data_IF_361069901494
#
_entry.id   IF_361069901494
#
_cell.length_a   1.000
_cell.length_b   1.000
_cell.length_c   1.000
_cell.angle_alpha   90.00
_cell.angle_beta   90.00
_cell.angle_gamma   90.00
#
_symmetry.space_group_name_H-M   'P 1'
#
loop_
_entity.id
_entity.type
_entity.pdbx_description
1 polymer ?
#
# COMPACT_ATOMS: atom_id res chain seq x y z
N UNK A 1 10.26 17.98 -2.20
CA UNK A 1 9.33 17.16 -1.29
C UNK A 1 7.89 17.69 -2.57
N UNK A 2 7.76 16.57 -3.28
CA UNK A 2 6.95 16.23 -4.83
C UNK A 2 5.61 16.13 -3.84
N UNK A 3 4.65 16.98 -4.31
CA UNK A 3 3.04 16.65 -3.93
C UNK A 3 2.50 15.66 -3.96
N UNK A 4 1.93 14.90 -3.28
CA UNK A 4 0.61 13.70 -3.53
C UNK A 4 0.35 13.60 -4.47
N UNK A 5 0.37 12.49 -5.43
CA UNK A 5 -0.58 12.25 -6.52
C UNK A 5 -1.86 12.13 -6.80
N UNK A 6 -2.29 12.35 -5.54
CA UNK A 6 -3.88 11.44 -5.21
C UNK A 6 -4.69 12.59 -5.48
N UNK A 7 -4.61 14.17 -6.19
CA UNK A 7 -5.60 15.22 -5.56
C UNK A 7 -7.00 15.32 -7.04
N UNK A 8 -7.34 14.45 -7.02
CA UNK A 8 -8.55 14.03 -8.44
C UNK A 8 -9.32 12.77 -8.18
N UNK A 9 -9.18 12.02 -7.18
CA UNK A 9 -10.68 10.78 -6.87
C UNK A 9 -10.82 10.53 -6.07
N UNK A 10 -11.93 11.29 -5.77
CA UNK A 10 -12.52 10.81 -4.37
C UNK A 10 -13.58 9.48 -4.49
N UNK A 11 -12.35 8.69 -3.64
CA UNK A 11 -13.01 7.59 -3.96
C UNK A 11 -14.59 6.89 -3.20
N UNK A 12 -14.85 8.16 -2.08
CA UNK A 12 -16.75 7.87 -1.92
C UNK A 12 -17.38 8.36 -3.19
N UNK A 13 -17.20 9.55 -4.18
CA UNK A 13 -18.04 9.52 -5.02
C UNK A 13 -18.02 8.50 -5.83
N UNK A 14 -16.96 7.49 -6.32
CA UNK A 14 -16.78 6.59 -6.82
C UNK A 14 -17.27 5.44 -6.28
N UNK A 15 -17.08 5.18 -5.21
CA UNK A 15 -18.59 4.03 -4.48
C UNK A 15 -19.89 4.71 -4.89
N UNK A 16 -20.07 5.55 -4.66
CA UNK A 16 -21.79 5.77 -5.03
C UNK A 16 -22.19 6.24 -6.09
N UNK A 17 -21.14 6.23 -7.44
CA UNK A 17 -21.65 6.53 -8.29
C UNK A 17 -21.34 4.63 -9.14
N UNK A 18 -20.70 3.90 -8.68
CA UNK A 18 -20.61 2.10 -9.09
C UNK A 18 -22.64 1.89 -7.98
N UNK A 19 -22.54 2.04 -7.01
CA UNK A 19 -23.79 1.58 -6.71
C UNK A 19 -25.33 2.26 -7.19
N UNK A 20 -25.49 3.19 -7.82
CA UNK A 20 -26.11 3.98 -8.87
C UNK A 20 -26.18 3.18 -10.21
N UNK A 21 -25.06 2.61 -10.56
CA UNK A 21 -24.88 1.84 -11.92
C UNK A 21 -25.40 0.36 -11.60
N UNK A 22 -24.81 -0.16 -10.13
CA UNK A 22 -26.20 -1.26 -9.96
C UNK A 22 -27.41 -1.56 -9.72
N UNK A 23 -28.03 -0.22 -9.55
CA UNK A 23 -29.53 -0.16 -9.15
C UNK A 23 -29.93 0.01 -10.49
N UNK A 24 -29.23 0.74 -11.28
CA UNK A 24 -29.79 1.54 -12.96
C UNK A 24 -29.73 0.01 -13.82
N UNK A 25 -29.26 -0.72 -13.71
CA UNK A 25 -28.30 -1.80 -14.83
C UNK A 25 -29.09 -3.02 -14.40
N UNK A 26 -29.68 -3.52 -13.02
CA UNK A 26 -29.93 -4.68 -12.07
C UNK A 26 -28.28 -5.34 -12.53
N UNK A 27 -27.24 -4.87 -11.90
CA UNK A 27 -26.19 -5.66 -12.16
C UNK A 27 -25.38 -5.89 -10.87
N UNK A 28 -24.31 -6.44 -10.11
CA UNK A 28 -23.80 -6.80 -8.54
C UNK A 28 -22.41 -6.85 -9.42
N UNK A 29 -21.71 -5.41 -8.60
CA UNK A 29 -20.43 -5.56 -8.44
C UNK A 29 -19.61 -6.88 -7.65
N UNK A 30 -18.63 -7.75 -8.43
CA UNK A 30 -18.56 -8.95 -7.22
C UNK A 30 -17.19 -8.83 -6.90
N UNK A 31 -16.05 -7.27 -7.34
CA UNK A 31 -14.72 -7.35 -7.41
C UNK A 31 -14.13 -5.99 -7.74
N UNK A 32 -13.29 -5.50 -7.27
CA UNK A 32 -12.53 -4.17 -7.61
C UNK A 32 -11.34 -4.64 -7.97
N UNK A 33 -10.29 -4.64 -9.07
CA UNK A 33 -9.32 -5.40 -9.37
C UNK A 33 -8.46 -4.21 -10.07
N UNK A 34 -6.96 -3.83 -9.29
CA UNK A 34 -6.43 -2.78 -9.60
C UNK A 34 -5.56 -3.00 -11.04
N UNK A 35 -5.38 -2.26 -12.00
CA UNK A 35 -4.43 -2.17 -13.09
C UNK A 35 -3.15 -1.69 -13.27
N UNK A 36 -2.95 -1.14 -11.96
CA UNK A 36 -1.90 -0.07 -11.64
C UNK A 36 -1.49 -0.35 -9.62
N UNK A 37 -0.01 -0.36 -9.77
CA UNK A 37 0.83 -0.35 -8.39
C UNK A 37 -0.18 0.79 -7.49
N UNK A 38 -0.22 2.12 -8.63
CA UNK A 38 -0.91 3.31 -7.55
C UNK A 38 -2.17 3.09 -7.61
N UNK A 39 -2.53 2.27 -8.24
CA UNK A 39 -4.25 1.97 -7.97
C UNK A 39 -4.90 1.00 -6.67
N UNK A 40 -4.14 0.73 -6.44
CA UNK A 40 -3.80 -0.78 -5.26
C UNK A 40 -4.99 -0.22 -4.21
N UNK A 41 -4.11 0.70 -3.75
CA UNK A 41 -5.16 1.52 -2.07
C UNK A 41 -6.67 1.66 -2.67
N UNK A 42 -6.58 2.36 -3.58
CA UNK A 42 -7.90 2.97 -4.32
C UNK A 42 -8.99 2.36 -4.29
N UNK A 43 -8.38 0.90 -5.14
CA UNK A 43 -9.52 -0.49 -4.86
C UNK A 43 -9.77 -0.99 -4.02
N UNK A 44 -8.62 -1.28 -2.80
CA UNK A 44 -9.06 -1.80 -1.81
C UNK A 44 -9.81 -0.94 -0.80
N UNK A 45 -9.89 0.16 -0.63
CA UNK A 45 -11.24 1.36 -0.54
C UNK A 45 -12.57 1.34 -0.53
N UNK A 46 -12.37 1.08 -2.55
CA UNK A 46 -13.58 1.21 -3.07
C UNK A 46 -14.51 0.34 -2.64
N UNK A 47 -13.45 -1.15 -2.59
CA UNK A 47 -14.10 -2.51 -2.91
C UNK A 47 -15.02 -2.72 -1.29
N UNK A 48 -14.20 -2.34 -0.27
CA UNK A 48 -14.86 -1.99 1.50
C UNK A 48 -15.98 -1.25 1.24
N UNK A 49 -16.06 0.63 0.75
CA UNK A 49 -16.90 0.99 0.40
C UNK A 49 -18.60 0.31 -0.10
N UNK A 50 -18.22 -0.55 -1.49
CA UNK A 50 -18.96 -1.48 -1.70
C UNK A 50 -19.48 -2.29 -1.11
N UNK A 51 -18.89 -2.76 -0.03
CA UNK A 51 -19.36 -4.13 0.44
C UNK A 51 -19.11 -5.51 0.24
N UNK A 52 -18.03 -5.44 -0.44
CA UNK A 52 -17.59 -6.53 -0.75
C UNK A 52 -16.38 -7.02 0.06
N UNK A 53 -16.89 -8.40 0.27
CA UNK A 53 -16.33 -9.38 1.15
C UNK A 53 -14.90 -9.72 1.01
N UNK A 54 -14.18 -9.93 -0.17
CA UNK A 54 -13.31 -10.64 -1.33
C UNK A 54 -12.12 -9.04 -1.53
N UNK A 55 -11.64 -8.52 -0.63
CA UNK A 55 -11.15 -7.64 -0.49
C UNK A 55 -9.87 -8.01 0.38
N UNK A 56 -8.44 -6.86 0.09
CA UNK A 56 -7.36 -7.06 1.27
C UNK A 56 -8.01 -6.30 2.28
N UNK A 57 -7.33 -6.55 3.66
CA UNK A 57 -7.62 -5.95 4.58
C UNK A 57 -6.84 -4.92 4.72
N UNK A 58 -7.68 -3.65 4.97
CA UNK A 58 -7.51 -2.30 5.08
C UNK A 58 -6.33 -1.93 6.31
N UNK A 59 -6.77 -2.91 6.90
CA UNK A 59 -5.43 -2.79 8.35
C UNK A 59 -4.26 -2.98 7.45
N UNK A 60 -3.60 -3.14 6.45
CA UNK A 60 -2.60 -3.66 5.65
C UNK A 60 -2.51 -2.66 4.66
N UNK A 61 -3.33 -1.44 4.23
CA UNK A 61 -3.08 -1.02 3.24
C UNK A 61 -2.04 -0.22 2.99
N UNK A 62 -1.32 0.48 3.78
CA UNK A 62 -0.33 1.43 4.53
C UNK A 62 1.15 0.27 3.88
N UNK A 63 1.20 -1.16 4.24
CA UNK A 63 2.00 -1.97 3.84
C UNK A 63 2.54 -2.10 2.62
N UNK A 64 1.27 -2.22 1.61
CA UNK A 64 1.00 -1.92 0.14
C UNK A 64 2.26 -0.90 -0.48
N UNK A 65 2.28 -0.06 0.35
CA UNK A 65 3.03 1.44 -0.28
C UNK A 65 4.35 1.54 0.41
N UNK A 66 4.58 1.31 1.19
CA UNK A 66 6.07 1.99 2.45
C UNK A 66 6.18 0.35 2.79
N UNK A 67 7.33 -0.05 2.02
CA UNK A 67 8.71 -1.12 2.18
C UNK A 67 9.11 -1.22 3.95
N UNK A 68 9.26 -0.26 4.66
CA UNK A 68 9.24 -0.44 5.85
C UNK A 68 8.44 -1.16 6.50
N UNK A 69 6.87 -0.06 6.56
CA UNK A 69 5.82 -1.32 6.84
C UNK A 69 5.52 -2.54 6.42
N UNK A 70 5.62 -2.93 5.16
CA UNK A 70 5.79 -4.08 4.70
C UNK A 70 6.53 -5.16 5.50
N UNK A 71 7.76 -4.35 5.92
CA UNK A 71 9.02 -5.65 6.67
C UNK A 71 8.50 -5.83 8.08
N UNK A 72 7.79 -4.62 8.79
CA UNK A 72 6.94 -4.44 9.62
C UNK A 72 5.89 -5.77 9.89
N UNK A 73 5.07 -5.72 9.14
CA UNK A 73 3.86 -6.17 9.02
C UNK A 73 4.18 -8.18 9.18
N UNK A 74 5.52 -8.24 7.79
CA UNK A 74 5.93 -9.03 7.46
C UNK A 74 6.43 -10.28 8.91
N UNK A 75 7.36 -9.30 9.63
CA UNK A 75 8.23 -9.56 10.86
C UNK A 75 6.48 -9.98 11.80
N UNK A 76 5.55 -9.10 11.91
CA UNK A 76 4.42 -9.46 12.97
C UNK A 76 3.80 -10.73 12.38
N UNK A 77 4.33 -11.03 11.61
CA UNK A 77 3.26 -12.58 11.18
C UNK A 77 4.22 -13.57 11.23
N UNK A 78 4.93 -13.15 11.77
CA UNK A 78 6.21 -14.60 11.98
C UNK A 78 7.50 -14.93 11.11
N UNK A 79 7.48 -14.25 10.13
CA UNK A 79 8.13 -14.41 9.13
C UNK A 79 9.60 -13.82 8.93
N UNK A 80 10.54 -14.43 8.88
CA UNK A 80 12.16 -14.02 8.23
C UNK A 80 12.18 -13.04 7.72
N UNK A 81 12.47 -11.33 8.56
CA UNK A 81 12.66 -10.01 7.79
C UNK A 81 14.28 -10.04 7.70
N UNK A 82 14.85 -9.53 6.67
CA UNK A 82 16.86 -8.94 6.65
C UNK A 82 16.31 -7.75 7.45
N UNK A 83 17.39 -7.49 8.01
CA UNK A 83 17.74 -6.38 8.58
C UNK A 83 17.50 -5.23 7.51
N UNK A 84 17.05 -3.93 8.19
CA UNK A 84 16.90 -3.20 7.53
C UNK A 84 16.52 -1.67 8.59
N UNK A 85 16.27 -0.63 7.70
CA UNK A 85 16.04 0.45 8.39
C UNK A 85 16.22 2.04 7.26
N UNK A 86 14.96 3.09 7.62
CA UNK A 86 14.67 3.82 6.78
C UNK A 86 15.87 5.15 6.98
N UNK A 87 15.97 5.40 5.99
CA UNK A 87 17.01 5.91 5.68
C UNK A 87 16.51 7.33 5.20
N UNK A 88 17.04 8.81 5.87
CA UNK A 88 16.66 10.04 5.32
C UNK A 88 17.10 10.82 4.61
N UNK A 89 18.67 10.69 4.62
CA UNK A 89 19.59 11.46 3.92
C UNK A 89 20.87 10.36 3.78
N UNK A 90 21.00 10.64 2.39
CA UNK A 90 22.38 9.46 1.98
C UNK A 90 23.61 9.46 2.75
N UNK A 91 23.98 10.61 3.72
CA UNK A 91 25.08 10.83 4.16
C UNK A 91 24.81 9.91 5.72
N UNK A 92 23.68 9.43 5.92
CA UNK A 92 23.82 8.52 7.53
C UNK A 92 23.65 6.66 6.91
N UNK A 93 23.75 6.95 5.71
CA UNK A 93 23.82 5.09 5.11
C UNK A 93 25.39 4.87 5.78
N UNK A 94 26.59 4.91 5.95
CA UNK A 94 27.72 4.78 6.82
C UNK A 94 27.38 4.06 8.02
N UNK A 95 26.47 4.92 8.87
CA UNK A 95 26.02 4.73 9.99
C UNK A 95 25.44 3.55 10.52
N UNK A 96 23.77 3.61 9.62
CA UNK A 96 23.17 2.65 9.57
C UNK A 96 23.78 1.31 9.46
N UNK A 97 24.68 1.40 8.75
CA UNK A 97 25.67 0.00 8.41
C UNK A 97 26.16 -0.88 9.31
N UNK A 98 26.91 0.44 10.46
CA UNK A 98 27.36 0.20 11.52
C UNK A 98 26.65 -0.02 12.59
N UNK A 99 25.58 0.27 12.76
CA UNK A 99 24.88 0.06 14.35
C UNK A 99 23.52 -0.98 13.53
N UNK A 100 23.33 -1.50 12.19
CA UNK A 100 22.81 -2.71 12.19
C UNK A 100 23.84 -4.10 11.56
N UNK A 101 25.14 -3.75 12.02
CA UNK A 101 26.02 -4.82 11.57
C UNK A 101 25.98 -5.35 10.33
N UNK A 102 25.42 -4.75 9.53
CA UNK A 102 25.40 -4.96 8.00
C UNK A 102 26.70 -5.29 7.46
N UNK A 103 26.66 -6.63 6.74
CA UNK A 103 27.67 -6.93 5.60
C UNK A 103 27.31 -6.98 4.26
N UNK A 104 27.90 -6.79 3.13
CA UNK A 104 27.73 -6.83 1.90
C UNK A 104 27.10 -7.74 1.70
N UNK A 105 26.56 -7.92 0.39
CA UNK A 105 25.59 -6.71 -0.56
C UNK A 105 24.61 -5.64 0.35
N UNK A 106 24.72 -5.02 0.39
CA UNK A 106 23.51 -4.08 1.00
C UNK A 106 22.73 -3.64 -0.25
N UNK A 107 21.67 -3.44 -0.03
CA UNK A 107 20.42 -3.21 -0.86
C UNK A 107 19.99 -1.82 -0.37
N UNK A 108 20.13 -1.05 -1.35
CA UNK A 108 19.07 0.76 -1.03
C UNK A 108 18.37 0.75 -1.97
N UNK A 109 16.75 1.37 -1.57
CA UNK A 109 15.89 1.49 -2.30
C UNK A 109 15.14 3.04 -2.15
N UNK A 110 14.68 3.89 -3.32
CA UNK A 110 14.13 4.98 -2.79
C UNK A 110 12.67 4.50 -2.44
N UNK A 111 11.62 5.41 -1.61
CA UNK A 111 10.18 5.15 -1.26
C UNK A 111 9.91 4.36 -2.42
#
# INVERSE_FOLDING_TARGET
GSPSIFNGFDVYSSAQQVKLLEKEKDIKVRSVIPSAETAVEYCDVLASLLGISSHNSLNTVLARRDKAIMKECVADAGLRVAKFARVKQACDVPNVISDLSLQFPIVIKTP
#
